data_IF_555153069628
#
_entry.id   IF_555153069628
#
_cell.length_a   1.000
_cell.length_b   1.000
_cell.length_c   1.000
_cell.angle_alpha   90.00
_cell.angle_beta   90.00
_cell.angle_gamma   90.00
#
_symmetry.space_group_name_H-M   'P 1'
#
loop_
_entity.id
_entity.type
_entity.pdbx_description
1 polymer ?
#
# COMPACT_ATOMS: atom_id res chain seq x y z
N UNK A 1 -78.68 -83.19 7.87
CA UNK A 1 -79.57 -82.62 7.38
C UNK A 1 -79.45 -81.40 7.30
N UNK A 2 -79.02 -80.82 6.16
CA UNK A 2 -78.57 -79.77 5.42
C UNK A 2 -76.92 -78.84 6.03
N UNK A 3 -76.48 -78.37 5.34
CA UNK A 3 -76.47 -77.77 3.47
C UNK A 3 -74.73 -77.39 2.88
N UNK A 4 -75.04 -77.03 1.84
CA UNK A 4 -74.04 -76.53 1.16
C UNK A 4 -72.58 -76.07 1.15
N UNK A 5 -71.85 -76.48 0.59
CA UNK A 5 -70.50 -75.93 0.52
C UNK A 5 -70.76 -75.37 -0.72
N UNK A 6 -70.07 -73.81 -0.79
CA UNK A 6 -69.96 -73.03 -1.88
C UNK A 6 -68.41 -72.76 -2.36
N UNK A 7 -68.28 -73.56 -3.55
CA UNK A 7 -66.93 -73.22 -4.49
C UNK A 7 -66.93 -71.64 -4.63
N UNK A 8 -66.08 -70.86 -4.47
CA UNK A 8 -65.77 -69.83 -5.00
C UNK A 8 -64.70 -69.08 -5.64
N UNK A 9 -64.96 -68.83 -6.88
CA UNK A 9 -64.17 -68.60 -8.01
C UNK A 9 -63.39 -67.27 -7.87
N UNK A 10 -61.91 -67.39 -7.96
CA UNK A 10 -61.26 -66.02 -8.14
C UNK A 10 -61.18 -65.39 -9.11
N UNK A 11 -61.53 -64.02 -8.98
CA UNK A 11 -61.25 -63.18 -10.39
C UNK A 11 -60.07 -62.30 -10.42
N UNK A 12 -59.28 -62.50 -11.51
CA UNK A 12 -58.17 -61.64 -11.94
C UNK A 12 -58.22 -60.21 -11.54
N UNK A 13 -57.37 -59.41 -10.46
CA UNK A 13 -58.12 -58.03 -10.22
C UNK A 13 -56.96 -57.43 -11.49
N UNK A 14 -57.11 -56.07 -11.87
CA UNK A 14 -56.44 -56.04 -13.16
C UNK A 14 -55.09 -54.75 -12.79
N UNK A 15 -54.07 -54.93 -14.05
CA UNK A 15 -52.96 -54.21 -14.05
C UNK A 15 -53.57 -53.18 -14.31
N UNK A 16 -52.44 -51.88 -13.73
CA UNK A 16 -52.03 -51.03 -14.42
C UNK A 16 -52.43 -49.74 -13.63
N UNK A 17 -52.57 -48.71 -13.38
CA UNK A 17 -51.06 -47.65 -13.55
C UNK A 17 -50.26 -47.41 -12.60
N UNK A 18 -48.81 -47.05 -12.86
CA UNK A 18 -48.14 -46.26 -12.32
C UNK A 18 -48.20 -44.69 -12.56
N UNK A 19 -47.73 -43.76 -11.76
CA UNK A 19 -47.73 -42.44 -11.58
C UNK A 19 -47.72 -41.42 -12.85
N UNK A 20 -48.22 -41.24 -13.53
CA UNK A 20 -48.34 -40.97 -14.77
C UNK A 20 -47.09 -39.84 -14.75
N UNK A 21 -45.83 -39.61 -15.78
CA UNK A 21 -45.18 -38.94 -15.95
C UNK A 21 -45.75 -37.37 -16.07
N UNK A 22 -46.19 -36.29 -15.46
CA UNK A 22 -46.67 -35.05 -15.87
C UNK A 22 -45.71 -34.52 -16.88
N UNK A 23 -46.18 -34.46 -18.01
CA UNK A 23 -45.36 -33.45 -19.00
C UNK A 23 -44.85 -32.16 -17.95
N UNK A 24 -43.67 -32.17 -18.43
CA UNK A 24 -43.17 -30.77 -17.47
C UNK A 24 -43.50 -29.41 -18.38
N UNK A 25 -44.08 -28.34 -17.55
CA UNK A 25 -45.12 -27.30 -18.37
C UNK A 25 -44.02 -26.51 -18.76
N UNK A 26 -44.09 -25.94 -20.02
CA UNK A 26 -43.41 -24.84 -20.52
C UNK A 26 -43.19 -23.26 -19.28
N UNK A 27 -43.92 -23.06 -18.25
CA UNK A 27 -44.09 -22.52 -17.32
C UNK A 27 -43.13 -23.21 -15.81
N UNK A 28 -43.04 -24.12 -16.02
CA UNK A 28 -42.20 -24.61 -15.04
C UNK A 28 -41.03 -24.75 -15.37
N UNK A 29 -40.55 -25.12 -16.43
CA UNK A 29 -39.45 -24.61 -16.88
C UNK A 29 -38.70 -22.94 -16.99
N UNK A 30 -39.59 -22.23 -17.27
CA UNK A 30 -39.30 -20.57 -17.47
C UNK A 30 -38.77 -19.87 -15.90
N UNK A 31 -40.02 -20.88 -14.59
CA UNK A 31 -39.62 -20.56 -13.53
C UNK A 31 -38.37 -21.10 -13.00
N UNK A 32 -38.07 -22.42 -13.51
CA UNK A 32 -36.74 -23.08 -13.00
C UNK A 32 -35.95 -21.95 -13.30
N UNK A 33 -35.69 -21.58 -14.93
CA UNK A 33 -34.50 -20.78 -15.55
C UNK A 33 -34.31 -20.00 -14.99
N UNK A 34 -35.90 -18.90 -14.43
CA UNK A 34 -35.29 -17.99 -13.57
C UNK A 34 -34.89 -18.18 -12.12
N UNK A 35 -35.63 -18.53 -11.65
CA UNK A 35 -34.61 -19.38 -10.11
C UNK A 35 -32.94 -19.51 -10.05
N UNK A 36 -32.77 -19.92 -10.90
CA UNK A 36 -31.37 -20.80 -11.62
C UNK A 36 -30.83 -19.24 -11.75
N UNK A 37 -31.09 -18.20 -12.79
CA UNK A 37 -30.68 -17.03 -13.34
C UNK A 37 -30.56 -16.37 -12.01
N UNK A 38 -31.49 -16.01 -11.18
CA UNK A 38 -31.64 -14.99 -10.05
C UNK A 38 -30.51 -15.62 -8.73
N UNK A 39 -30.23 -17.09 -8.55
CA UNK A 39 -29.38 -17.46 -7.59
C UNK A 39 -28.09 -17.51 -7.94
N UNK A 40 -27.80 -17.66 -9.42
CA UNK A 40 -26.44 -17.74 -10.17
C UNK A 40 -25.99 -15.89 -10.02
N UNK A 41 -26.82 -15.17 -10.38
CA UNK A 41 -26.28 -14.12 -10.22
C UNK A 41 -26.18 -13.10 -8.82
N UNK A 42 -27.11 -13.91 -7.59
CA UNK A 42 -26.44 -13.57 -6.40
C UNK A 42 -25.35 -14.22 -6.10
N UNK A 43 -25.11 -15.69 -6.22
CA UNK A 43 -23.62 -16.18 -5.93
C UNK A 43 -21.99 -15.49 -6.72
N UNK A 44 -22.70 -14.81 -7.70
CA UNK A 44 -21.52 -14.17 -8.67
C UNK A 44 -21.38 -13.04 -7.92
N UNK A 45 -22.27 -12.50 -7.53
CA UNK A 45 -21.98 -11.20 -6.83
C UNK A 45 -20.87 -10.99 -5.44
N UNK A 46 -22.34 -12.56 -4.77
CA UNK A 46 -21.07 -12.57 -3.50
C UNK A 46 -19.62 -13.24 -3.41
N UNK A 47 -19.75 -13.90 -4.52
CA UNK A 47 -18.22 -13.95 -4.85
C UNK A 47 -17.20 -13.40 -4.71
N UNK A 48 -17.53 -12.27 -6.10
CA UNK A 48 -16.62 -11.13 -6.25
C UNK A 48 -16.42 -10.88 -5.00
N UNK A 49 -17.17 -9.94 -4.54
CA UNK A 49 -17.31 -9.45 -2.95
C UNK A 49 -16.44 -10.09 -1.99
N UNK A 50 -16.48 -11.07 -1.96
CA UNK A 50 -15.66 -11.84 -0.46
C UNK A 50 -14.64 -12.19 -1.08
N UNK A 51 -14.02 -12.54 -2.47
CA UNK A 51 -12.81 -12.21 -3.06
C UNK A 51 -12.07 -11.01 -2.60
N UNK A 52 -12.54 -9.73 -2.85
CA UNK A 52 -12.45 -8.71 -2.58
C UNK A 52 -12.11 -7.86 -1.11
N UNK A 53 -12.90 -8.71 -0.42
CA UNK A 53 -12.70 -8.94 1.20
C UNK A 53 -11.57 -9.62 1.75
N UNK A 54 -11.07 -11.02 0.94
CA UNK A 54 -9.83 -11.72 1.43
C UNK A 54 -8.48 -10.65 0.94
N UNK A 55 -8.97 -10.56 -0.05
CA UNK A 55 -7.93 -9.48 -0.80
C UNK A 55 -7.33 -8.20 0.18
N UNK A 56 -8.22 -7.57 0.36
CA UNK A 56 -7.95 -6.40 1.31
C UNK A 56 -7.78 -6.78 2.74
N UNK A 57 -7.52 -7.94 3.32
CA UNK A 57 -7.18 -8.23 4.67
C UNK A 57 -5.77 -8.95 4.36
N UNK A 58 -5.65 -9.58 3.69
CA UNK A 58 -4.25 -10.61 3.22
C UNK A 58 -3.21 -8.99 2.77
N UNK A 59 -4.05 -7.49 2.44
CA UNK A 59 -2.84 -6.66 1.93
C UNK A 59 -2.59 -5.61 3.56
N UNK A 60 -3.72 -5.84 4.08
CA UNK A 60 -4.24 -5.25 5.56
C UNK A 60 -2.48 -5.85 6.48
N UNK A 61 -2.81 -7.26 6.37
CA UNK A 61 -1.53 -7.58 7.08
C UNK A 61 -0.42 -7.87 6.29
N UNK A 62 -0.25 -7.65 5.41
CA UNK A 62 0.90 -7.03 4.69
C UNK A 62 1.61 -5.81 4.72
N UNK A 63 0.63 -4.67 4.97
CA UNK A 63 1.34 -3.07 5.39
C UNK A 63 0.99 -3.44 6.91
N UNK A 64 0.27 -3.86 7.79
CA UNK A 64 1.37 -4.07 8.93
C UNK A 64 2.59 -4.83 9.70
N UNK A 65 2.66 -5.90 8.73
CA UNK A 65 4.00 -6.05 8.75
C UNK A 65 5.15 -4.70 8.38
N UNK A 66 5.25 -4.45 7.12
CA UNK A 66 5.99 -3.34 7.01
C UNK A 66 5.55 -2.06 8.30
N UNK A 67 4.79 -1.85 8.49
CA UNK A 67 4.86 -0.62 9.82
C UNK A 67 5.11 -1.76 11.41
N UNK A 68 5.35 -2.77 11.21
CA UNK A 68 6.31 -3.51 12.40
C UNK A 68 7.63 -3.32 11.82
N UNK A 69 8.19 -3.40 10.72
CA UNK A 69 9.75 -3.18 10.54
C UNK A 69 9.80 -1.67 10.99
N UNK A 70 9.14 -0.66 10.43
CA UNK A 70 9.06 0.34 10.79
C UNK A 70 9.68 1.02 12.17
N UNK A 71 8.66 0.55 13.27
CA UNK A 71 8.95 0.62 14.84
C UNK A 71 10.34 -0.14 15.00
N UNK A 72 10.49 -1.62 14.50
CA UNK A 72 11.84 -2.29 14.85
C UNK A 72 13.03 -1.24 14.46
N UNK A 73 12.78 -0.80 13.30
CA UNK A 73 13.71 0.25 12.91
C UNK A 73 13.79 1.04 13.85
N UNK A 74 12.89 1.80 14.58
CA UNK A 74 13.08 3.23 15.15
C UNK A 74 13.14 2.75 16.83
N UNK A 75 13.18 1.37 17.03
CA UNK A 75 13.45 0.94 18.08
C UNK A 75 15.09 0.51 18.06
N UNK A 76 15.31 0.26 17.01
CA UNK A 76 17.32 -0.32 17.11
C UNK A 76 17.98 0.68 16.67
N UNK A 77 17.52 2.13 16.02
CA UNK A 77 18.65 3.01 15.13
C UNK A 77 18.06 4.21 15.81
N UNK A 78 16.64 4.66 16.85
CA UNK A 78 16.67 6.23 17.18
C UNK A 78 15.77 6.62 16.68
N UNK A 79 15.65 6.52 15.21
CA UNK A 79 14.98 7.40 14.31
C UNK A 79 14.24 6.75 13.55
N UNK A 80 13.15 7.11 12.52
CA UNK A 80 12.50 6.53 11.62
C UNK A 80 12.92 6.79 10.21
N UNK A 81 12.70 5.45 9.22
CA UNK A 81 13.09 5.64 7.75
C UNK A 81 13.05 6.90 7.67
N UNK A 82 14.60 7.35 7.33
CA UNK A 82 14.25 8.93 6.58
C UNK A 82 13.42 8.95 5.17
N UNK A 83 12.58 9.90 4.66
CA UNK A 83 12.01 9.78 3.60
C UNK A 83 12.98 10.36 2.41
N UNK A 84 13.08 8.86 1.52
CA UNK A 84 13.80 9.14 0.22
C UNK A 84 13.04 10.58 -1.04
N UNK A 85 13.82 11.31 -1.13
CA UNK A 85 13.31 12.54 -1.84
C UNK A 85 13.33 12.46 -4.03
N UNK A 86 12.72 10.55 -4.11
CA UNK A 86 12.28 10.34 -5.48
C UNK A 86 10.92 10.77 -6.00
N UNK A 87 10.50 11.65 -5.14
CA UNK A 87 9.23 12.69 -5.68
C UNK A 87 9.02 14.50 -5.90
N UNK A 88 10.45 14.74 -5.30
CA UNK A 88 10.85 15.95 -5.21
C UNK A 88 10.40 16.71 -6.40
N UNK A 89 9.36 17.61 -6.68
CA UNK A 89 8.71 18.46 -8.00
C UNK A 89 9.70 18.77 -9.03
N UNK A 90 10.83 19.70 -8.54
CA UNK A 90 11.93 20.39 -8.97
C UNK A 90 13.20 19.38 -9.05
N UNK A 91 13.72 18.84 -8.11
CA UNK A 91 14.93 17.89 -8.21
C UNK A 91 14.77 16.73 -7.49
N UNK A 92 14.05 15.53 -7.64
CA UNK A 92 13.75 14.79 -7.49
C UNK A 92 14.99 13.54 -7.77
N UNK A 93 15.14 13.17 -6.51
CA UNK A 93 16.73 12.21 -6.48
C UNK A 93 16.23 11.35 -5.28
N UNK A 94 16.84 9.87 -5.72
CA UNK A 94 16.59 8.68 -5.00
C UNK A 94 18.40 8.68 -4.20
N UNK A 95 19.49 9.31 -5.13
CA UNK A 95 20.90 9.12 -4.21
C UNK A 95 21.30 9.90 -5.12
N UNK A 96 22.03 11.05 -4.10
CA UNK A 96 23.08 11.80 -4.66
C UNK A 96 24.60 11.93 -4.29
N UNK A 97 24.84 12.39 -5.29
CA UNK A 97 26.73 11.92 -5.70
C UNK A 97 27.48 13.51 -4.85
N UNK A 98 28.27 13.23 -3.84
CA UNK A 98 28.81 14.45 -2.99
C UNK A 98 30.20 13.85 -3.07
N UNK A 99 31.20 14.77 -3.42
CA UNK A 99 32.82 14.13 -3.53
C UNK A 99 32.94 13.09 -3.46
N UNK A 100 32.24 12.42 -4.78
CA UNK A 100 32.77 11.26 -5.57
C UNK A 100 32.13 9.73 -4.74
N UNK A 101 31.42 10.25 -3.35
CA UNK A 101 30.42 9.09 -2.41
C UNK A 101 29.45 9.65 -3.26
N UNK A 102 28.46 8.22 -3.62
CA UNK A 102 27.18 7.98 -3.40
C UNK A 102 26.14 7.77 -2.01
N UNK A 103 25.07 8.42 -1.54
CA UNK A 103 24.26 8.26 -0.48
C UNK A 103 22.48 8.51 -1.16
N UNK A 104 21.70 7.67 -0.48
CA UNK A 104 20.48 8.26 -0.63
C UNK A 104 20.33 9.87 -0.35
N UNK A 105 19.22 9.84 -1.32
CA UNK A 105 19.08 11.62 -0.86
C UNK A 105 17.38 11.57 -0.38
N UNK A 106 17.86 11.83 0.79
CA UNK A 106 16.80 11.43 2.05
C UNK A 106 16.35 13.65 2.75
N UNK A 107 14.86 13.45 3.02
CA UNK A 107 14.07 14.64 3.89
C UNK A 107 15.59 14.86 4.78
N UNK A 108 15.91 15.40 5.40
CA UNK A 108 16.91 15.33 6.37
C UNK A 108 17.01 16.74 7.24
N UNK A 109 16.33 16.11 8.49
CA UNK A 109 15.25 17.20 10.10
C UNK A 109 16.46 18.21 10.21
N UNK A 110 18.06 18.15 10.14
CA UNK A 110 18.58 19.17 10.02
C UNK A 110 18.80 20.82 9.69
N UNK A 111 18.05 20.16 8.39
CA UNK A 111 18.19 21.52 6.89
C UNK A 111 16.68 21.74 7.31
N UNK A 112 17.00 23.34 7.30
CA UNK A 112 15.42 24.02 7.50
C UNK A 112 14.93 24.05 6.11
N UNK A 113 15.14 24.02 5.18
CA UNK A 113 14.34 23.90 3.29
C UNK A 113 13.65 22.23 3.47
N UNK A 114 14.08 21.23 4.23
CA UNK A 114 13.47 19.75 4.21
C UNK A 114 12.80 19.64 5.42
N UNK A 115 13.05 20.53 6.33
CA UNK A 115 11.86 20.41 7.53
C UNK A 115 10.37 21.63 7.01
N UNK A 116 10.76 22.26 6.48
CA UNK A 116 9.74 23.41 5.65
C UNK A 116 9.09 22.78 5.06
N UNK A 117 9.74 21.88 4.06
CA UNK A 117 8.78 21.05 2.70
C UNK A 117 8.28 19.92 3.77
N UNK A 118 8.52 19.37 4.65
CA UNK A 118 8.50 18.01 5.56
C UNK A 118 6.55 18.57 6.24
N UNK A 119 6.75 20.12 6.39
CA UNK A 119 5.46 20.90 7.21
C UNK A 119 4.92 21.34 6.17
N UNK A 120 5.02 20.86 4.49
CA UNK A 120 4.11 21.47 3.60
C UNK A 120 4.47 22.93 2.97
N UNK A 121 5.30 23.55 3.41
CA UNK A 121 5.87 25.22 3.15
C UNK A 121 6.62 24.88 1.81
N UNK A 122 5.70 25.76 1.27
CA UNK A 122 6.84 26.04 -0.33
C UNK A 122 6.24 24.96 -1.29
N UNK A 123 5.18 24.03 -1.09
CA UNK A 123 4.81 22.76 -1.88
C UNK A 123 3.69 23.53 -3.04
N UNK A 124 3.83 23.14 -3.98
CA UNK A 124 2.88 23.78 -4.75
C UNK A 124 1.39 22.78 -4.49
N UNK A 125 0.78 23.86 -4.85
CA UNK A 125 -1.12 23.58 -4.37
C UNK A 125 -1.45 22.12 -5.07
N UNK A 126 -2.16 21.03 -4.59
CA UNK A 126 -2.84 20.26 -5.69
C UNK A 126 -4.26 20.86 -6.08
N UNK A 127 -3.96 20.58 -7.38
CA UNK A 127 -5.24 21.18 -8.27
C UNK A 127 -6.21 21.00 -7.53
N UNK A 128 -7.68 21.63 -8.07
CA UNK A 128 -9.04 20.84 -7.33
C UNK A 128 -9.68 19.59 -8.06
N UNK A 129 -8.60 19.21 -9.27
CA UNK A 129 -9.42 17.91 -10.34
C UNK A 129 -8.33 16.71 -9.64
N UNK A 130 -7.10 16.79 -8.55
CA UNK A 130 -6.63 16.32 -7.89
C UNK A 130 -6.11 16.55 -6.93
N UNK A 131 -7.11 16.24 -5.51
CA UNK A 131 -6.67 17.08 -4.82
C UNK A 131 -5.82 15.61 -3.47
N UNK A 132 -5.73 14.68 -4.07
CA UNK A 132 -5.00 13.70 -3.59
C UNK A 132 -3.24 13.59 -3.86
N UNK A 133 -3.15 14.64 -5.16
CA UNK A 133 -1.57 14.94 -5.05
C UNK A 133 -0.50 15.67 -3.97
N UNK A 134 0.46 14.43 -3.76
CA UNK A 134 1.14 14.95 -2.40
C UNK A 134 2.71 14.86 -2.74
N UNK A 135 3.41 15.37 -2.59
CA UNK A 135 5.14 14.62 -3.08
C UNK A 135 5.82 14.56 -1.79
N UNK A 136 5.31 14.25 -0.56
CA UNK A 136 6.07 13.61 0.69
C UNK A 136 5.72 12.10 0.64
N UNK A 137 6.06 11.61 -0.16
CA UNK A 137 6.32 10.06 0.07
C UNK A 137 7.02 9.74 -1.16
N UNK A 138 7.44 8.30 -0.58
CA UNK A 138 8.43 7.32 -1.17
C UNK A 138 8.38 6.00 -1.64
N UNK A 139 8.31 5.55 -3.05
CA UNK A 139 8.30 4.02 -2.85
C UNK A 139 9.44 3.29 -2.52
N UNK A 140 10.37 4.34 -2.31
CA UNK A 140 11.86 3.34 -2.27
C UNK A 140 12.55 3.55 -0.54
N UNK A 141 11.76 4.10 0.09
CA UNK A 141 12.29 4.47 1.34
C UNK A 141 12.33 2.95 2.21
N UNK A 142 11.66 2.15 2.06
CA UNK A 142 11.09 0.87 2.77
C UNK A 142 11.91 -0.01 2.00
N UNK A 143 12.04 -0.63 0.79
CA UNK A 143 13.10 -1.18 0.61
C UNK A 143 14.45 -0.98 0.83
N UNK A 144 15.34 0.12 0.85
CA UNK A 144 16.34 0.74 1.17
C UNK A 144 16.41 0.54 2.54
N UNK A 145 16.07 0.91 3.48
CA UNK A 145 15.59 0.88 4.90
C UNK A 145 15.72 -0.12 5.83
N UNK A 146 14.32 -0.84 5.72
CA UNK A 146 13.93 -2.44 6.21
C UNK A 146 14.40 -3.73 5.48
N UNK A 147 14.85 -3.70 4.19
CA UNK A 147 15.19 -4.58 3.20
C UNK A 147 16.68 -4.42 3.24
N UNK A 148 17.22 -3.41 2.83
CA UNK A 148 18.73 -3.13 2.43
C UNK A 148 18.73 -4.06 1.40
N UNK A 149 18.19 -3.52 -0.17
CA UNK A 149 18.12 -3.76 -1.16
C UNK A 149 18.56 -2.95 -2.23
N UNK A 150 19.49 -2.13 -2.08
CA UNK A 150 19.91 -0.87 -3.00
C UNK A 150 21.25 -1.31 -3.24
N UNK A 151 21.17 -1.84 -4.94
CA UNK A 151 22.66 -2.24 -5.32
C UNK A 151 23.24 -1.18 -6.03
N UNK A 152 22.92 0.09 -5.49
CA UNK A 152 23.73 1.31 -6.27
C UNK A 152 24.72 1.25 -5.58
N UNK A 153 26.18 1.66 -5.58
CA UNK A 153 27.37 1.52 -5.52
C UNK A 153 27.69 2.65 -4.05
N UNK A 154 28.39 2.53 -3.59
CA UNK A 154 29.05 3.35 -2.30
C UNK A 154 29.80 5.11 -3.09
N UNK A 155 30.48 4.27 -4.26
CA UNK A 155 31.22 5.37 -4.77
C UNK A 155 31.61 4.69 -6.10
N UNK A 156 32.15 5.97 -6.90
CA UNK A 156 32.45 5.73 -8.21
C UNK A 156 33.22 4.96 -8.10
N UNK A 157 33.29 4.09 -8.96
CA UNK A 157 33.97 2.89 -9.63
C UNK A 157 34.39 1.77 -8.45
N UNK A 158 33.44 2.22 -7.07
CA UNK A 158 33.29 1.06 -6.18
C UNK A 158 32.23 -0.61 -6.72
N UNK A 159 32.73 -1.31 -5.94
CA UNK A 159 31.32 -2.51 -6.62
C UNK A 159 30.71 -2.78 -5.09
N UNK A 160 30.85 -2.16 -3.80
CA UNK A 160 30.20 -2.19 -2.49
C UNK A 160 28.62 -1.48 -2.88
N UNK A 161 27.72 -2.04 -2.85
CA UNK A 161 26.57 -0.98 -2.77
C UNK A 161 26.69 0.09 -1.01
N UNK A 162 25.89 0.92 -1.62
CA UNK A 162 25.44 1.95 -0.24
C UNK A 162 25.23 1.60 0.90
N UNK A 163 24.28 0.43 0.88
CA UNK A 163 24.04 -0.51 2.28
C UNK A 163 25.48 -1.07 2.91
N UNK A 164 25.89 -1.69 1.91
CA UNK A 164 27.20 -1.71 2.43
C UNK A 164 27.12 -3.59 2.54
N UNK A 165 26.24 -4.06 1.67
CA UNK A 165 25.74 -5.75 1.58
C UNK A 165 25.13 -5.59 0.00
N UNK A 166 25.86 -6.85 -0.95
CA UNK A 166 25.25 -7.32 -1.68
C UNK A 166 24.00 -8.26 -1.65
N UNK A 167 22.88 -7.47 -1.71
CA UNK A 167 21.35 -8.17 -1.53
C UNK A 167 20.68 -7.58 -0.43
N UNK A 168 19.88 -8.77 0.06
CA UNK A 168 19.25 -8.24 1.12
C UNK A 168 19.68 -8.42 2.72
N UNK A 169 19.90 -7.18 3.38
CA UNK A 169 20.53 -6.69 4.52
C UNK A 169 21.60 -5.26 4.72
N UNK A 170 21.73 -5.13 5.30
CA UNK A 170 22.44 -3.51 5.46
C UNK A 170 23.30 -3.26 6.87
N UNK A 171 24.47 -2.27 6.52
CA UNK A 171 24.96 -1.82 8.11
C UNK A 171 23.78 -0.47 8.58
N UNK A 172 24.23 -0.68 10.19
CA UNK A 172 23.44 0.63 10.28
C UNK A 172 23.01 2.17 9.80
N UNK A 173 21.85 2.10 9.83
CA UNK A 173 22.08 3.33 8.66
C UNK A 173 21.87 4.85 9.47
N UNK A 174 21.76 6.24 9.00
CA UNK A 174 22.03 7.23 9.80
C UNK A 174 20.96 8.12 9.34
N UNK A 175 20.73 9.38 9.97
CA UNK A 175 19.46 10.13 9.53
C UNK A 175 19.95 11.11 8.00
N UNK A 176 21.12 10.90 7.98
CA UNK A 176 21.40 11.47 6.57
C UNK A 176 21.40 10.80 5.49
N UNK A 177 20.79 9.45 5.28
CA UNK A 177 20.41 8.91 4.64
C UNK A 177 21.79 7.98 3.69
N UNK A 178 22.85 7.63 4.96
CA UNK A 178 24.20 7.12 4.72
C UNK A 178 23.62 5.91 5.59
N UNK A 179 24.81 5.18 5.22
CA UNK A 179 25.19 3.57 6.38
C UNK A 179 26.10 3.23 6.72
N UNK A 180 27.13 3.56 8.42
CA UNK A 180 27.75 3.31 8.60
C UNK A 180 28.45 2.51 8.60
N UNK A 181 29.46 2.59 7.24
CA UNK A 181 29.80 1.35 6.76
C UNK A 181 31.63 1.11 7.24
N UNK A 182 31.93 0.47 7.72
CA UNK A 182 33.33 -0.08 8.43
C UNK A 182 34.42 0.27 6.84
N UNK A 183 35.52 1.32 7.26
CA UNK A 183 36.33 1.83 6.09
C UNK A 183 37.21 0.87 5.20
N UNK A 184 37.60 -0.52 5.83
CA UNK A 184 37.97 -1.71 5.44
C UNK A 184 37.20 -2.19 4.65
N UNK A 185 35.85 -2.41 4.85
CA UNK A 185 35.14 -3.12 3.78
C UNK A 185 34.61 -2.38 2.43
N UNK A 186 34.25 -0.27 2.44
CA UNK A 186 34.29 0.05 1.26
C UNK A 186 35.67 0.17 0.45
N UNK A 187 37.33 -0.08 1.21
CA UNK A 187 38.54 -0.23 0.38
C UNK A 187 38.59 -1.56 -0.34
N UNK A 188 37.75 -2.32 0.36
CA UNK A 188 37.98 -4.07 0.19
C UNK A 188 37.04 -3.98 -1.38
N UNK A 189 35.83 -3.06 -1.08
CA UNK A 189 34.56 -3.24 -2.42
C UNK A 189 35.54 -2.16 -3.66
N UNK A 190 36.21 -1.44 -3.48
CA UNK A 190 37.51 -1.00 -4.29
C UNK A 190 38.58 -1.61 -5.09
N UNK A 191 38.39 -2.79 -4.77
CA UNK A 191 39.72 -3.80 -4.90
C UNK A 191 41.01 -3.91 -4.21
N UNK A 192 40.91 -2.96 -3.07
CA UNK A 192 42.11 -3.00 -2.14
C UNK A 192 41.88 -4.26 -1.45
N UNK A 193 43.55 -4.55 -0.91
CA UNK A 193 43.68 -6.17 -0.25
C UNK A 193 42.52 -5.79 1.54
N UNK A 194 41.58 -6.77 1.76
CA UNK A 194 41.17 -6.52 2.94
C UNK A 194 41.85 -6.83 3.95
N UNK A 195 41.78 -5.59 4.49
CA UNK A 195 42.37 -5.78 6.33
C UNK A 195 41.60 -6.82 6.60
N UNK A 196 42.09 -7.86 7.68
CA UNK A 196 41.51 -9.04 7.90
C UNK A 196 39.92 -8.69 9.38
N UNK A 197 40.34 -7.34 9.74
CA UNK A 197 39.32 -7.51 10.56
C UNK A 197 38.10 -6.73 10.42
N UNK A 198 37.05 -7.24 9.41
CA UNK A 198 35.74 -6.47 9.79
C UNK A 198 34.86 -6.53 11.02
N UNK A 199 35.00 -5.08 11.20
CA UNK A 199 34.18 -4.52 12.42
C UNK A 199 33.20 -3.64 12.10
N UNK A 200 31.81 -4.43 11.89
CA UNK A 200 30.55 -3.41 12.14
C UNK A 200 29.23 -4.78 11.76
N UNK A 201 28.52 -4.33 12.69
CA UNK A 201 27.60 -5.07 13.01
C UNK A 201 26.47 -5.00 12.00
N UNK A 202 26.12 -5.94 11.27
CA UNK A 202 25.27 -6.13 9.98
C UNK A 202 23.81 -6.32 10.29
N UNK A 203 22.94 -5.77 9.87
CA UNK A 203 21.14 -6.22 10.38
C UNK A 203 20.77 -6.84 8.67
N UNK A 204 19.69 -8.20 9.11
CA UNK A 204 19.26 -8.71 8.15
C UNK A 204 17.85 -7.90 8.11
N UNK A 205 17.11 -8.00 6.87
CA UNK A 205 15.91 -7.54 6.95
C UNK A 205 15.06 -7.19 7.66
N UNK A 206 14.10 -6.09 8.22
CA UNK A 206 13.24 -6.26 9.34
C UNK A 206 12.05 -6.26 9.07
N UNK A 207 11.75 -6.90 7.50
CA UNK A 207 10.79 -7.07 7.17
C UNK A 207 10.83 -8.61 6.15
N UNK A 208 10.32 -9.89 6.63
CA UNK A 208 10.13 -10.94 5.59
C UNK A 208 8.91 -10.63 4.49
N UNK A 209 9.38 -10.45 3.71
CA UNK A 209 9.32 -10.03 2.16
C UNK A 209 8.15 -11.90 1.62
N UNK A 210 8.96 -13.23 2.16
CA UNK A 210 8.52 -14.06 2.08
C UNK A 210 6.92 -14.53 1.72
N UNK A 211 6.21 -13.76 2.39
CA UNK A 211 4.55 -14.24 3.11
C UNK A 211 3.63 -14.01 1.82
N UNK A 212 4.09 -13.95 0.53
CA UNK A 212 3.45 -14.23 -0.83
C UNK A 212 2.44 -12.86 -1.34
N UNK A 213 2.12 -11.88 -0.09
CA UNK A 213 1.37 -10.69 -0.51
C UNK A 213 2.46 -9.17 -0.89
N UNK A 214 3.76 -9.22 -0.83
CA UNK A 214 4.48 -8.70 -0.78
C UNK A 214 5.75 -9.24 -1.73
N UNK A 215 5.56 -8.30 -2.97
CA UNK A 215 7.42 -8.90 -3.48
C UNK A 215 8.17 -7.98 -3.47
N UNK A 216 9.71 -7.80 -3.82
CA UNK A 216 10.51 -7.18 -3.56
C UNK A 216 10.77 -7.24 -5.50
N UNK A 217 10.62 -5.96 -5.79
CA UNK A 217 10.83 -5.24 -7.43
C UNK A 217 11.85 -4.71 -7.34
N UNK A 218 13.15 -5.50 -8.40
CA UNK A 218 14.02 -4.36 -8.56
C UNK A 218 14.54 -4.72 -10.28
N UNK A 219 14.53 -2.92 -10.79
CA UNK A 219 14.65 -2.53 -11.91
C UNK A 219 16.06 -3.18 -12.74
N UNK A 220 16.00 -3.82 -13.79
CA UNK A 220 17.21 -4.36 -14.04
C UNK A 220 17.89 -3.15 -14.77
N UNK A 221 17.52 -2.14 -15.16
CA UNK A 221 17.78 -0.92 -16.01
C UNK A 221 18.33 0.01 -14.62
N UNK A 222 17.87 -0.02 -13.80
CA UNK A 222 18.59 0.89 -13.13
C UNK A 222 18.51 0.48 -11.30
N UNK A 223 19.91 0.30 -10.76
CA UNK A 223 20.02 -0.11 -9.56
C UNK A 223 19.63 0.64 -8.74
N UNK A 224 18.90 1.67 -8.42
CA UNK A 224 18.32 2.69 -7.81
C UNK A 224 16.83 2.53 -7.66
N UNK A 225 16.31 1.55 -8.30
CA UNK A 225 14.81 1.73 -8.32
C UNK A 225 14.60 0.15 -7.99
N UNK A 226 14.22 0.00 -6.66
CA UNK A 226 14.16 -0.72 -5.86
C UNK A 226 12.18 -0.79 -5.17
N UNK A 227 11.19 -1.79 -4.98
CA UNK A 227 10.09 -1.26 -4.84
C UNK A 227 9.61 -2.63 -4.12
N UNK A 228 8.89 -2.21 -2.89
CA UNK A 228 7.82 -3.15 -2.49
C UNK A 228 6.40 -2.93 -3.14
N UNK A 229 6.36 -3.85 -4.12
CA UNK A 229 5.00 -4.08 -4.78
C UNK A 229 3.90 -5.27 -3.46
N UNK A 230 2.54 -4.84 -3.70
CA UNK A 230 1.62 -5.36 -3.14
C UNK A 230 1.12 -6.60 -4.23
N UNK A 231 -0.56 -6.86 -4.53
CA UNK A 231 -1.06 -7.09 -5.38
C UNK A 231 -1.26 -6.81 -6.22
N UNK A 232 -1.49 -7.23 -7.36
CA UNK A 232 -2.08 -6.33 -8.90
C UNK A 232 -0.68 -5.37 -9.48
N UNK A 233 0.74 -6.02 -8.33
CA UNK A 233 2.20 -5.06 -8.87
C UNK A 233 1.46 -3.72 -8.41
N UNK A 234 1.00 -3.03 -7.69
CA UNK A 234 0.31 -1.94 -7.11
C UNK A 234 1.74 -1.80 -5.95
N UNK A 235 2.50 -0.22 -6.01
CA UNK A 235 3.31 0.18 -4.90
C UNK A 235 2.85 0.19 -3.64
N UNK A 236 3.73 0.31 -2.63
CA UNK A 236 3.61 0.67 -1.56
C UNK A 236 4.24 1.82 -1.49
N UNK A 237 3.73 3.32 -0.71
CA UNK A 237 4.08 4.37 -0.42
C UNK A 237 3.99 4.49 1.17
N UNK A 238 5.84 5.10 1.30
CA UNK A 238 5.77 5.26 2.60
C UNK A 238 5.58 6.91 2.89
N UNK A 239 4.89 7.99 3.54
CA UNK A 239 4.93 9.05 4.02
C UNK A 239 5.06 9.14 5.16
N UNK A 240 5.71 10.76 4.78
CA UNK A 240 6.34 10.79 6.79
C UNK A 240 6.54 12.87 6.04
N UNK A 241 5.90 13.04 7.17
CA UNK A 241 5.86 14.81 7.94
C UNK A 241 6.29 15.24 9.17
N UNK A 242 6.27 16.55 9.37
CA UNK A 242 6.34 16.97 10.31
C UNK A 242 4.85 18.22 10.58
N UNK A 243 4.87 18.06 12.16
CA UNK A 243 3.53 18.52 12.42
C UNK A 243 4.29 20.25 12.67
N UNK A 244 3.49 21.26 12.88
CA UNK A 244 3.20 22.74 13.03
C UNK A 244 3.32 23.76 12.26
N UNK A 245 2.85 24.74 12.67
CA UNK A 245 2.91 25.63 11.73
C UNK A 245 3.74 27.07 12.17
N UNK A 246 4.29 27.97 11.45
CA UNK A 246 5.33 29.09 12.10
C UNK A 246 4.79 29.90 12.48
N UNK A 247 4.78 30.34 13.78
CA UNK A 247 4.02 31.83 14.65
C UNK A 247 5.41 31.99 15.25
N UNK A 248 5.48 33.51 15.04
CA UNK A 248 6.40 34.15 15.62
C UNK A 248 7.78 33.46 15.56
N UNK A 249 8.21 33.10 14.65
CA UNK A 249 9.51 32.16 14.51
C UNK A 249 9.73 30.69 14.61
N UNK A 250 8.73 29.96 15.72
CA UNK A 250 8.95 28.57 15.87
C UNK A 250 7.31 28.10 15.03
N UNK A 251 7.92 26.64 15.85
CA UNK A 251 6.75 25.70 15.00
C UNK A 251 5.47 25.31 16.00
N UNK A 252 4.46 25.75 16.17
CA UNK A 252 3.66 24.99 17.21
C UNK A 252 2.14 24.77 16.49
N UNK A 253 1.83 23.37 17.04
CA UNK A 253 0.37 22.59 17.08
C UNK A 253 -0.85 23.17 18.06
N UNK A 254 -1.16 24.10 16.97
CA UNK A 254 -2.47 24.62 17.77
C UNK A 254 -3.69 24.33 17.68
N UNK A 255 -3.77 23.67 16.08
CA UNK A 255 -5.27 23.26 15.38
C UNK A 255 -4.63 21.97 14.84
N UNK A 256 -6.06 20.91 15.07
CA UNK A 256 -5.76 19.85 14.22
C UNK A 256 -5.42 19.57 12.39
N UNK A 257 -5.41 21.06 11.62
CA UNK A 257 -4.99 21.30 11.14
C UNK A 257 -3.43 21.69 10.53
N UNK A 258 -2.92 21.73 12.05
CA UNK A 258 -1.27 22.01 12.01
C UNK A 258 -0.56 20.80 11.95
N UNK A 259 -1.21 19.56 11.80
CA UNK A 259 -0.57 18.59 11.91
C UNK A 259 -0.25 18.23 10.38
N UNK A 260 -0.33 18.93 9.54
CA UNK A 260 -0.21 18.70 8.08
C UNK A 260 -0.31 17.59 7.66
N UNK A 261 -0.85 16.55 7.66
CA UNK A 261 -0.98 15.16 7.14
C UNK A 261 -1.75 15.48 5.84
N UNK A 262 -1.05 14.33 4.88
CA UNK A 262 -1.29 14.38 3.90
C UNK A 262 -2.65 13.70 3.61
N UNK A 263 -3.33 14.61 2.44
CA UNK A 263 -4.96 13.85 2.26
C UNK A 263 -5.06 12.57 2.06
N UNK A 264 -4.14 11.29 1.44
CA UNK A 264 -4.74 10.05 0.99
C UNK A 264 -4.55 9.24 2.66
N UNK A 265 -3.58 10.04 3.99
CA UNK A 265 -3.34 9.38 4.95
C UNK A 265 -5.02 9.77 5.92
N UNK A 266 -4.60 11.42 5.91
CA UNK A 266 -5.98 11.54 6.68
C UNK A 266 -6.82 13.41 6.47
N UNK A 267 -8.06 13.57 6.92
CA UNK A 267 -8.57 14.59 6.52
C UNK A 267 -9.27 15.43 7.74
N UNK A 268 -9.17 16.66 7.66
CA UNK A 268 -10.09 17.11 8.79
C UNK A 268 -11.53 17.99 7.99
N UNK A 269 -12.38 16.98 8.26
CA UNK A 269 -13.59 16.82 7.29
C UNK A 269 -14.11 18.96 7.07
N UNK A 270 -13.89 19.83 7.85
CA UNK A 270 -14.48 21.13 7.74
C UNK A 270 -13.34 21.42 7.59
N UNK A 271 -12.23 21.51 6.71
CA UNK A 271 -10.83 22.11 6.71
C UNK A 271 -11.23 22.64 4.79
N UNK A 272 -11.72 23.84 4.43
CA UNK A 272 -12.13 23.94 3.14
C UNK A 272 -10.61 24.50 2.43
N UNK A 273 -9.81 24.82 3.08
CA UNK A 273 -8.25 24.99 2.80
C UNK A 273 -7.38 23.78 2.45
N UNK A 274 -8.08 22.88 3.01
CA UNK A 274 -6.95 22.03 2.82
C UNK A 274 -7.80 20.46 1.99
N UNK A 275 -9.20 20.40 2.79
CA UNK A 275 -9.94 19.18 2.51
C UNK A 275 -11.29 20.30 1.57
N UNK A 276 -11.46 20.54 0.05
CA UNK A 276 -12.54 20.60 -0.18
C UNK A 276 -13.79 19.32 -0.02
N UNK A 277 -14.68 20.22 0.15
CA UNK A 277 -15.84 19.82 1.09
C UNK A 277 -16.52 18.76 0.47
N UNK A 278 -16.47 18.60 -0.81
CA UNK A 278 -17.28 17.56 -1.81
C UNK A 278 -16.48 16.29 -1.86
N UNK A 279 -15.07 15.97 -0.90
CA UNK A 279 -14.15 14.86 -0.24
C UNK A 279 -14.83 14.41 0.55
N UNK A 280 -15.68 12.85 0.65
CA UNK A 280 -16.28 12.31 1.71
C UNK A 280 -14.82 11.77 2.74
N UNK A 281 -14.97 12.04 3.92
CA UNK A 281 -13.69 11.90 4.84
C UNK A 281 -14.18 10.50 5.73
N UNK A 282 -14.02 9.14 4.92
CA UNK A 282 -13.90 7.95 5.68
C UNK A 282 -13.59 8.00 7.12
N UNK A 283 -14.44 7.40 8.38
CA UNK A 283 -13.85 7.50 9.85
C UNK A 283 -12.66 7.54 10.36
N UNK A 284 -12.17 6.29 9.27
CA UNK A 284 -10.57 5.69 9.75
C UNK A 284 -9.33 6.77 8.78
N UNK A 285 -10.24 7.94 8.62
CA UNK A 285 -9.33 9.04 7.82
C UNK A 285 -9.77 10.32 8.52
N UNK A 286 -10.68 10.38 9.33
CA UNK A 286 -11.22 11.57 10.16
C UNK A 286 -10.13 12.21 11.19
N UNK A 287 -9.40 13.06 11.12
CA UNK A 287 -8.90 13.43 12.30
C UNK A 287 -9.60 14.32 13.19
N UNK A 288 -10.92 14.07 13.33
CA UNK A 288 -11.64 14.34 14.22
C UNK A 288 -12.10 13.10 14.93
N UNK A 289 -12.33 11.65 14.46
CA UNK A 289 -13.16 10.21 14.95
C UNK A 289 -11.50 9.83 15.00
N UNK A 290 -10.94 9.89 14.32
CA UNK A 290 -9.26 8.73 14.44
C UNK A 290 -8.18 9.30 15.26
N UNK A 291 -8.06 8.75 16.34
CA UNK A 291 -7.20 9.50 17.65
C UNK A 291 -5.35 9.09 16.97
N UNK A 292 -5.40 7.87 16.58
CA UNK A 292 -4.28 7.35 15.94
C UNK A 292 -3.48 8.47 14.95
N UNK A 293 -4.16 9.16 14.22
CA UNK A 293 -3.69 10.35 13.14
C UNK A 293 -3.49 11.25 13.88
N UNK A 294 -3.41 11.61 15.02
CA UNK A 294 -3.22 12.64 15.58
C UNK A 294 -1.68 12.89 15.97
N UNK A 295 -1.21 11.90 16.65
CA UNK A 295 0.15 11.46 17.00
C UNK A 295 1.21 11.48 15.78
N UNK A 296 0.38 10.87 14.56
CA UNK A 296 1.28 10.41 13.50
C UNK A 296 2.28 11.36 12.88
N UNK A 297 3.45 10.83 12.61
CA UNK A 297 4.53 11.67 11.59
C UNK A 297 5.00 10.72 10.82
N UNK A 298 4.47 9.84 10.24
CA UNK A 298 4.54 8.89 8.96
C UNK A 298 3.45 8.15 8.84
N UNK A 299 3.53 7.37 7.55
CA UNK A 299 2.04 6.79 7.38
C UNK A 299 3.05 5.51 6.00
N UNK A 300 2.12 4.51 6.19
CA UNK A 300 2.63 3.50 5.05
C UNK A 300 0.96 2.92 4.58
N UNK A 301 1.04 3.94 2.64
CA UNK A 301 -0.34 3.31 1.99
C UNK A 301 -0.20 2.50 0.99
N UNK A 302 -0.74 1.34 1.39
CA UNK A 302 -1.18 0.84 -0.17
C UNK A 302 -2.81 1.21 -1.06
N UNK A 303 -2.57 0.59 -2.20
CA UNK A 303 -3.62 0.84 -3.20
C UNK A 303 -4.69 -0.10 -2.83
N UNK A 304 -4.99 -0.90 -2.05
CA UNK A 304 -5.72 -1.85 -2.08
C UNK A 304 -5.98 -2.65 -3.19
N UNK A 305 -7.13 -3.34 -3.25
CA UNK A 305 -7.77 -4.27 -4.18
C UNK A 305 -7.80 -3.88 -5.53
N UNK A 306 -8.25 -2.23 -5.51
CA UNK A 306 -8.60 -1.46 -6.72
C UNK A 306 -6.82 -1.21 -7.75
N UNK A 307 -6.24 -1.14 -6.76
CA UNK A 307 -4.75 -0.87 -7.16
C UNK A 307 -3.84 0.47 -7.66
N UNK A 308 -5.10 1.32 -7.30
CA UNK A 308 -4.80 2.71 -7.77
C UNK A 308 -4.93 3.64 -6.39
N UNK A 309 -4.14 4.49 -6.11
CA UNK A 309 -4.46 5.06 -4.84
C UNK A 309 -5.61 6.29 -5.14
N UNK A 310 -5.39 6.97 -6.22
CA UNK A 310 -6.83 8.23 -6.94
C UNK A 310 -5.28 9.23 -6.57
N UNK A 311 -4.54 9.15 -6.92
CA UNK A 311 -3.57 10.79 -7.35
C UNK A 311 -2.58 10.33 -8.55
N UNK A 312 -2.98 9.14 -9.15
CA UNK A 312 -2.40 8.77 -10.13
C UNK A 312 -3.01 9.52 -12.08
N UNK A 313 -2.62 9.74 -12.77
CA UNK A 313 -3.01 10.28 -14.45
C UNK A 313 -4.40 9.63 -14.32
N UNK A 314 -5.41 10.04 -14.50
CA UNK A 314 -6.88 10.42 -14.83
C UNK A 314 -6.99 9.08 -16.30
N UNK A 315 -5.94 8.93 -16.72
CA UNK A 315 -6.20 7.78 -17.88
C UNK A 315 -5.97 6.54 -17.01
N UNK A 316 -5.07 6.10 -15.98
CA UNK A 316 -4.41 4.93 -15.34
C UNK A 316 -5.61 4.26 -14.66
N UNK A 317 -5.85 5.63 -13.68
CA UNK A 317 -7.38 5.45 -12.68
C UNK A 317 -8.45 4.62 -13.71
N UNK A 318 -8.96 5.51 -14.69
CA UNK A 318 -9.91 4.67 -16.00
C UNK A 318 -9.89 3.55 -16.36
N UNK A 319 -8.57 3.16 -16.74
CA UNK A 319 -7.60 1.71 -17.56
C UNK A 319 -8.15 0.87 -15.85
N UNK A 320 -7.55 0.75 -14.91
CA UNK A 320 -7.84 0.19 -13.91
C UNK A 320 -9.07 -0.29 -13.00
N UNK A 321 -10.01 0.71 -12.88
CA UNK A 321 -10.91 1.17 -12.60
C UNK A 321 -12.11 0.32 -13.77
N UNK A 322 -11.70 0.04 -15.14
CA UNK A 322 -12.99 0.06 -15.71
C UNK A 322 -14.00 1.26 -16.21
N UNK A 323 -13.76 2.45 -15.73
CA UNK A 323 -14.18 3.50 -15.59
C UNK A 323 -14.38 4.29 -17.18
N UNK A 324 -15.46 4.31 -17.90
CA UNK A 324 -15.56 5.75 -18.58
C UNK A 324 -15.63 7.08 -18.45
N UNK A 325 -15.61 7.69 -19.67
CA UNK A 325 -14.66 9.28 -19.67
C UNK A 325 -15.92 9.89 -19.33
N UNK A 326 -17.44 9.47 -19.60
CA UNK A 326 -18.60 10.11 -18.98
C UNK A 326 -18.64 9.97 -17.22
N UNK A 327 -17.50 9.60 -16.28
CA UNK A 327 -17.83 9.56 -14.77
C UNK A 327 -16.63 10.77 -14.87
N UNK A 328 -17.25 11.56 -14.11
CA UNK A 328 -16.35 12.60 -13.58
C UNK A 328 -15.24 11.84 -12.73
N UNK A 329 -14.06 13.38 -13.41
CA UNK A 329 -12.52 12.80 -12.67
C UNK A 329 -12.57 12.97 -11.56
N UNK A 330 -13.20 13.58 -10.72
CA UNK A 330 -13.19 13.24 -9.09
C UNK A 330 -14.08 12.39 -8.20
N UNK A 331 -15.02 11.73 -9.01
CA UNK A 331 -15.69 10.54 -8.82
C UNK A 331 -15.00 9.52 -8.90
N UNK A 332 -13.87 9.54 -10.12
CA UNK A 332 -12.94 8.40 -10.26
C UNK A 332 -11.92 8.03 -9.41
N UNK A 333 -11.75 9.47 -8.65
CA UNK A 333 -10.42 9.41 -7.96
C UNK A 333 -10.71 9.11 -7.12
N UNK A 334 -12.14 9.56 -6.17
CA UNK A 334 -12.58 8.84 -4.59
C UNK A 334 -13.03 7.34 -4.97
N UNK A 335 -13.37 6.87 -6.17
CA UNK A 335 -13.62 5.70 -6.11
C UNK A 335 -12.04 4.62 -5.88
N UNK A 336 -11.20 5.17 -6.29
CA UNK A 336 -9.46 4.46 -6.92
C UNK A 336 -9.46 4.67 -5.32
N UNK A 337 -9.59 5.91 -4.23
CA UNK A 337 -9.18 5.91 -3.02
C UNK A 337 -9.47 5.28 -1.78
N UNK A 338 -10.79 5.27 -2.08
CA UNK A 338 -11.72 4.57 -1.28
C UNK A 338 -11.34 3.23 -0.43
N UNK A 339 -10.53 1.80 -1.12
CA UNK A 339 -10.00 0.71 -0.63
C UNK A 339 -8.36 0.81 0.05
N UNK A 340 -7.91 2.18 0.12
CA UNK A 340 -6.73 2.22 -0.21
C UNK A 340 -6.62 2.05 1.44
N UNK A 341 -5.30 0.80 2.11
CA UNK A 341 -5.09 0.76 3.60
C UNK A 341 -4.19 1.33 4.01
N UNK A 342 -4.11 2.33 4.88
CA UNK A 342 -3.50 3.41 5.46
C UNK A 342 -3.10 2.49 6.71
N UNK A 343 -1.97 2.66 7.08
CA UNK A 343 -1.45 2.62 8.42
C UNK A 343 -0.63 3.36 8.83
N UNK A 344 -0.55 4.24 10.14
CA UNK A 344 0.29 5.36 10.79
C UNK A 344 0.88 5.08 11.96
N UNK A 345 1.94 5.63 12.53
CA UNK A 345 2.73 6.13 13.98
C UNK A 345 3.45 7.25 14.11
N UNK A 346 3.46 6.93 15.24
CA UNK A 346 4.64 8.17 15.72
C UNK A 346 5.60 7.83 16.66
#
# INVERSE_FOLDING_TARGET
MHTRSHTHASPLGPRTRGPGSRAFTLIELLIGVLVIGVLMSLLIYGMVYARRYVASVADARAVDALASGVNDFKREFGFFPPLVRERAPMTPAAIETGGGVNRVAVYQETSTQHKQWLRREGQPVPPATNPFEDYRYSERTLPYYLVGALAEPVAVGNSLPIDGISGPGFYPPDEEGSFVIPRDVIAAGAGNAAQRNRTGKTYEPLVNLSSGSLTLFADPGSRQIVEIRGRKNAMIRYYRWLPGRLVNGSYVVEELRDLNMPLLVGRLVNDPARTPSFISTPEDRDLEKNTSLRSATWAIVAAGPDGVFGDEPIATIRTTLGLTTAIDELTARLQAEKDNIVRVGN
#
